data_IF_099424300160
#
_entry.id   IF_099424300160
#
_cell.length_a   1.000
_cell.length_b   1.000
_cell.length_c   1.000
_cell.angle_alpha   90.00
_cell.angle_beta   90.00
_cell.angle_gamma   90.00
#
_symmetry.space_group_name_H-M   'P 1'
#
loop_
_entity.id
_entity.type
_entity.pdbx_description
1 polymer ?
#
# COMPACT_ATOMS: atom_id res chain seq x y z
N UNK A 1 9.32 -10.44 -15.53
CA UNK A 1 8.43 -9.02 -15.80
C UNK A 1 8.23 -8.73 -14.63
N UNK A 2 8.39 -7.07 -13.94
CA UNK A 2 8.44 -6.82 -12.93
C UNK A 2 7.87 -7.29 -11.41
N UNK A 3 7.57 -8.69 -11.17
CA UNK A 3 6.80 -8.90 -10.53
C UNK A 3 5.01 -8.94 -10.39
N UNK A 4 4.89 -8.57 -11.74
CA UNK A 4 3.07 -8.01 -11.93
C UNK A 4 2.65 -9.25 -13.43
N UNK A 5 1.44 -9.81 -12.39
CA UNK A 5 0.63 -10.20 -14.02
C UNK A 5 -0.90 -9.49 -14.37
N UNK A 6 -0.44 -9.61 -15.10
CA UNK A 6 -1.58 -9.17 -15.90
C UNK A 6 -3.82 -9.13 -15.51
N UNK A 7 -3.71 -7.94 -14.68
CA UNK A 7 -4.98 -7.70 -14.13
C UNK A 7 -6.44 -7.89 -14.40
N UNK A 8 -6.38 -7.05 -15.68
CA UNK A 8 -6.79 -6.57 -16.68
C UNK A 8 -7.60 -7.97 -17.75
N UNK A 9 -8.63 -8.18 -17.74
CA UNK A 9 -9.68 -8.74 -19.10
C UNK A 9 -9.45 -7.60 -20.72
N UNK A 10 -9.21 -8.15 -21.32
CA UNK A 10 -9.46 -7.20 -23.15
C UNK A 10 -10.42 -5.93 -22.99
N UNK A 11 -11.71 -6.11 -22.42
CA UNK A 11 -12.77 -5.67 -22.34
C UNK A 11 -12.33 -3.86 -21.34
N UNK A 12 -11.89 -4.71 -20.69
CA UNK A 12 -11.18 -3.75 -19.18
C UNK A 12 -9.96 -2.49 -19.93
N UNK A 13 -9.28 -2.80 -20.85
CA UNK A 13 -8.37 -2.37 -21.49
C UNK A 13 -8.58 -0.72 -22.13
N UNK A 14 -9.49 -0.58 -22.84
CA UNK A 14 -9.97 0.36 -22.99
C UNK A 14 -10.00 1.59 -22.82
N UNK A 15 -9.96 1.88 -21.29
CA UNK A 15 -9.47 3.39 -21.07
C UNK A 15 -8.02 3.71 -21.35
N UNK A 16 -6.64 2.39 -20.94
CA UNK A 16 -5.64 2.42 -21.70
C UNK A 16 -4.93 2.45 -22.88
N UNK A 17 -6.11 1.88 -23.69
CA UNK A 17 -6.10 2.30 -25.23
C UNK A 17 -6.43 3.62 -25.89
N UNK A 18 -7.42 4.60 -25.15
CA UNK A 18 -7.71 5.52 -25.05
C UNK A 18 -6.93 6.40 -24.79
N UNK A 19 -6.25 6.42 -23.56
CA UNK A 19 -5.36 7.63 -23.30
C UNK A 19 -3.79 7.06 -23.61
N UNK A 20 -3.48 5.72 -23.94
CA UNK A 20 -2.17 5.75 -25.07
C UNK A 20 -2.13 6.42 -26.63
N UNK A 21 -3.31 6.27 -27.61
CA UNK A 21 -3.90 7.02 -28.60
C UNK A 21 -3.82 8.03 -28.65
N UNK A 22 -4.40 8.81 -27.00
CA UNK A 22 -4.10 10.45 -27.23
C UNK A 22 -2.69 10.81 -27.18
N UNK A 23 -1.93 9.98 -26.92
CA UNK A 23 -0.32 10.77 -26.09
C UNK A 23 -0.47 10.72 -24.88
N UNK A 24 -1.20 10.32 -24.12
CA UNK A 24 -1.43 10.76 -22.41
C UNK A 24 0.04 9.76 -21.57
N UNK A 25 0.79 10.49 -20.83
CA UNK A 25 1.64 9.65 -20.04
C UNK A 25 0.74 9.57 -18.81
N UNK A 26 0.50 8.10 -18.30
CA UNK A 26 0.16 8.04 -17.75
C UNK A 26 0.50 6.24 -17.03
N UNK A 27 -0.54 5.89 -15.77
CA UNK A 27 0.13 4.71 -15.85
C UNK A 27 -1.30 3.96 -14.49
N UNK A 28 -1.34 2.24 -15.02
CA UNK A 28 -2.18 2.06 -13.87
C UNK A 28 -2.09 2.18 -12.09
N UNK A 29 -2.85 2.16 -11.27
CA UNK A 29 -2.52 2.99 -9.88
C UNK A 29 -3.55 2.29 -9.18
N UNK A 30 -3.70 1.93 -8.00
CA UNK A 30 -4.82 1.84 -6.67
C UNK A 30 -4.66 0.10 -7.17
N UNK A 31 -6.66 -0.62 -6.89
CA UNK A 31 -6.64 -1.67 -6.67
C UNK A 31 -6.19 -2.69 -7.57
N UNK A 32 -6.27 -1.76 -8.85
CA UNK A 32 -5.52 -2.72 -10.20
C UNK A 32 -4.27 -3.13 -9.55
N UNK A 33 -3.17 -2.66 -9.56
CA UNK A 33 -1.73 -3.03 -8.95
C UNK A 33 -1.92 -4.04 -7.92
N UNK A 34 -2.75 -4.09 -6.79
CA UNK A 34 -2.85 -5.30 -6.04
C UNK A 34 -3.04 -6.34 -6.58
N UNK A 35 -4.28 -6.72 -7.41
CA UNK A 35 -4.46 -7.24 -8.14
C UNK A 35 -3.72 -8.08 -8.56
N UNK A 36 -2.62 -6.54 -9.52
CA UNK A 36 -1.57 -7.21 -10.40
C UNK A 36 -0.58 -8.01 -9.79
N UNK A 37 -0.69 -7.85 -8.29
CA UNK A 37 0.52 -8.33 -7.35
C UNK A 37 -0.01 -9.99 -7.28
N UNK A 38 -1.32 -10.38 -7.60
CA UNK A 38 -1.69 -11.47 -7.35
C UNK A 38 -2.39 -11.88 -6.05
N UNK A 39 -3.24 -10.77 -5.36
CA UNK A 39 -3.85 -10.67 -4.32
C UNK A 39 -5.75 -10.73 -5.20
N UNK A 40 -6.09 -11.51 -4.13
CA UNK A 40 -7.63 -12.13 -5.02
C UNK A 40 -8.62 -10.26 -4.79
N UNK A 41 -8.09 -9.46 -4.96
CA UNK A 41 -9.11 -8.12 -4.45
C UNK A 41 -10.15 -8.15 -5.58
N UNK A 42 -11.17 -7.62 -5.57
CA UNK A 42 -12.32 -7.32 -6.77
C UNK A 42 -12.33 -5.94 -6.60
N UNK A 43 -11.67 -5.08 -7.78
CA UNK A 43 -11.50 -3.82 -8.22
C UNK A 43 -12.49 -3.09 -7.74
N UNK A 44 -12.74 -1.89 -7.01
CA UNK A 44 -13.72 -0.85 -7.02
C UNK A 44 -13.79 0.04 -7.95
N UNK A 45 -13.11 0.39 -8.26
CA UNK A 45 -12.75 1.53 -9.46
C UNK A 45 -11.06 0.93 -9.87
N UNK A 46 -11.17 1.14 -11.40
CA UNK A 46 -9.90 1.26 -11.98
C UNK A 46 -9.57 2.88 -12.25
N UNK A 47 -8.48 3.04 -11.35
CA UNK A 47 -7.24 4.37 -11.24
C UNK A 47 -6.27 4.40 -12.11
N UNK A 48 -6.23 5.59 -12.78
CA UNK A 48 -5.17 5.50 -13.66
C UNK A 48 -4.21 7.19 -13.09
N UNK A 49 -3.06 7.26 -12.55
CA UNK A 49 -2.06 8.50 -12.44
C UNK A 49 -1.52 9.04 -13.96
N UNK A 50 -2.11 10.39 -13.98
CA UNK A 50 -2.24 11.15 -15.36
C UNK A 50 -1.13 11.91 -15.28
N UNK A 51 -0.35 12.23 -15.69
CA UNK A 51 0.52 13.38 -15.92
C UNK A 51 -0.21 14.67 -15.67
N UNK A 52 0.35 15.52 -14.51
CA UNK A 52 -0.60 16.84 -14.24
C UNK A 52 -1.17 18.14 -15.59
N UNK A 53 -0.07 18.01 -16.41
CA UNK A 53 -0.23 18.70 -17.16
C UNK A 53 -1.37 18.39 -18.05
N UNK A 54 -1.41 16.76 -18.36
CA UNK A 54 -2.24 16.24 -19.24
C UNK A 54 -3.47 15.62 -19.14
N UNK A 55 -4.21 16.19 -17.47
CA UNK A 55 -5.14 15.46 -17.16
C UNK A 55 -6.68 16.14 -17.61
N UNK A 56 -6.25 17.58 -17.94
CA UNK A 56 -7.84 17.94 -19.27
C UNK A 56 -8.19 16.90 -20.51
N UNK A 57 -6.59 16.79 -20.59
CA UNK A 57 -6.32 16.48 -22.66
C UNK A 57 -7.04 14.38 -22.02
N UNK A 58 -6.86 13.99 -20.90
CA UNK A 58 -6.77 12.89 -20.36
C UNK A 58 -8.49 12.79 -20.67
N UNK A 59 -8.95 13.58 -19.64
CA UNK A 59 -10.42 13.77 -19.77
C UNK A 59 -11.49 14.09 -20.95
N UNK A 60 -10.75 14.88 -21.75
CA UNK A 60 -11.21 14.76 -22.76
C UNK A 60 -11.14 13.86 -23.90
N UNK A 61 -10.34 13.12 -23.90
CA UNK A 61 -10.25 11.71 -24.81
C UNK A 61 -11.17 10.49 -24.54
N UNK A 62 -11.24 10.51 -22.88
CA UNK A 62 -12.44 9.22 -22.65
C UNK A 62 -13.88 9.86 -22.51
N UNK A 63 -14.23 11.50 -22.81
CA UNK A 63 -15.13 11.58 -23.38
C UNK A 63 -15.60 11.32 -24.46
N UNK A 64 -14.76 11.60 -25.43
CA UNK A 64 -14.85 11.98 -26.55
C UNK A 64 -14.92 10.12 -26.86
N UNK A 65 -14.78 9.42 -26.33
CA UNK A 65 -15.11 8.07 -26.72
C UNK A 65 -16.09 7.00 -26.16
N UNK A 66 -17.07 7.68 -25.47
CA UNK A 66 -18.21 7.32 -25.09
C UNK A 66 -18.16 6.89 -23.38
N UNK A 67 -17.38 7.65 -22.62
CA UNK A 67 -16.87 7.54 -21.36
C UNK A 67 -17.84 8.73 -20.61
N UNK A 68 -18.53 8.57 -19.74
CA UNK A 68 -19.59 10.00 -19.38
C UNK A 68 -18.83 9.98 -18.52
N UNK A 69 -18.75 10.92 -18.06
CA UNK A 69 -17.86 11.72 -16.53
C UNK A 69 -19.48 12.31 -15.65
N UNK A 70 -18.94 11.62 -14.28
CA UNK A 70 -19.83 11.68 -13.42
C UNK A 70 -19.66 11.97 -12.01
N UNK A 71 -20.37 12.28 -11.70
CA UNK A 71 -20.13 13.55 -10.04
C UNK A 71 -19.46 12.42 -9.37
N UNK A 72 -18.29 12.72 -8.58
CA UNK A 72 -17.70 11.92 -7.61
C UNK A 72 -18.43 12.11 -6.13
N UNK A 73 -19.69 11.35 -6.08
CA UNK A 73 -20.58 10.63 -5.11
C UNK A 73 -20.23 9.52 -4.42
N UNK A 74 -19.28 9.12 -4.63
CA UNK A 74 -19.05 7.32 -3.84
C UNK A 74 -19.17 7.82 -2.28
N UNK A 75 -20.00 7.82 -1.45
CA UNK A 75 -20.38 7.74 -0.31
C UNK A 75 -19.39 7.18 0.56
N UNK A 76 -18.46 6.41 0.24
CA UNK A 76 -17.47 5.46 0.56
C UNK A 76 -15.73 6.46 0.70
N UNK A 77 -15.84 7.33 0.03
CA UNK A 77 -14.59 8.50 0.12
C UNK A 77 -15.05 9.53 0.80
N UNK A 78 -16.30 10.22 0.99
CA UNK A 78 -16.65 11.36 1.75
C UNK A 78 -16.16 11.24 3.10
N UNK A 79 -15.69 12.77 3.23
CA UNK A 79 -15.08 13.07 4.78
C UNK A 79 -15.52 14.64 4.46
N UNK A 80 -16.33 14.67 4.96
CA UNK A 80 -17.24 16.54 5.35
C UNK A 80 -15.77 17.14 6.70
N UNK A 81 -15.18 16.40 7.04
CA UNK A 81 -14.26 17.24 7.79
C UNK A 81 -12.88 17.68 7.38
N UNK A 82 -13.15 17.36 6.13
CA UNK A 82 -11.54 17.58 4.75
C UNK A 82 -11.84 18.82 4.81
N UNK A 83 -10.55 19.55 5.14
CA UNK A 83 -10.34 21.13 5.10
C UNK A 83 -9.28 21.15 4.07
N UNK A 84 -8.36 20.11 3.37
CA UNK A 84 -7.43 19.53 2.70
C UNK A 84 -8.05 18.81 1.76
N UNK A 85 -7.99 18.51 0.34
CA UNK A 85 -8.09 17.83 -0.70
C UNK A 85 -10.19 18.07 -0.87
N UNK A 86 -10.45 17.34 -1.66
CA UNK A 86 -11.92 17.36 -1.75
C UNK A 86 -12.60 16.29 -0.75
N UNK A 87 -13.96 17.56 -0.10
CA UNK A 87 -15.06 16.30 0.89
C UNK A 87 -15.45 15.40 0.02
N UNK A 88 -15.84 15.37 -1.19
CA UNK A 88 -16.31 14.53 -1.92
C UNK A 88 -15.48 13.27 -2.44
N UNK A 89 -14.28 13.62 -2.01
CA UNK A 89 -13.41 11.75 -2.34
C UNK A 89 -12.00 12.17 -3.18
N UNK A 90 -11.63 11.76 -4.66
CA UNK A 90 -10.46 11.80 -5.35
C UNK A 90 -10.75 13.48 -6.01
N UNK A 91 -8.96 13.63 -5.77
CA UNK A 91 -8.99 14.60 -6.91
C UNK A 91 -8.67 14.74 -7.93
N UNK A 92 -9.70 14.44 -9.03
CA UNK A 92 -9.69 13.70 -10.20
C UNK A 92 -11.31 13.84 -10.84
N UNK A 93 -11.47 12.96 -11.99
CA UNK A 93 -12.54 12.79 -12.66
C UNK A 93 -12.79 11.23 -12.37
N UNK A 94 -14.09 11.07 -12.45
CA UNK A 94 -14.84 9.91 -12.63
C UNK A 94 -15.37 9.75 -13.68
N UNK A 95 -15.49 8.24 -14.45
CA UNK A 95 -16.40 8.23 -15.30
C UNK A 95 -16.85 6.79 -15.52
N UNK A 96 -17.82 6.46 -16.03
CA UNK A 96 -18.71 5.39 -16.62
C UNK A 96 -18.52 5.24 -17.83
N UNK A 97 -18.46 3.81 -18.33
CA UNK A 97 -18.61 3.95 -19.91
C UNK A 97 -20.21 4.07 -20.25
N UNK A 98 -20.55 4.14 -21.24
CA UNK A 98 -21.73 4.62 -21.68
C UNK A 98 -22.46 3.49 -21.96
N UNK A 99 -23.91 3.34 -20.82
CA UNK A 99 -24.90 2.38 -20.27
C UNK A 99 -23.96 1.26 -19.84
N UNK A 100 -23.04 1.31 -18.36
CA UNK A 100 -22.90 1.13 -17.46
C UNK A 100 -23.80 1.46 -16.41
N UNK A 101 -23.97 0.65 -15.42
CA UNK A 101 -25.14 1.03 -14.40
C UNK A 101 -23.94 1.86 -13.53
N UNK A 102 -24.46 2.73 -12.14
CA UNK A 102 -23.36 3.60 -11.33
C UNK A 102 -22.85 2.55 -10.36
N UNK A 103 -23.06 1.34 -10.23
CA UNK A 103 -22.55 0.66 -8.99
C UNK A 103 -21.98 -0.06 -9.84
N UNK A 104 -21.50 -0.07 -11.08
CA UNK A 104 -20.44 -0.75 -11.75
C UNK A 104 -18.49 0.05 -11.19
N UNK A 105 -17.96 -0.71 -11.94
CA UNK A 105 -16.39 -0.71 -11.37
C UNK A 105 -16.11 1.18 -12.09
N UNK A 106 -15.99 2.58 -11.74
CA UNK A 106 -15.55 3.43 -12.76
C UNK A 106 -14.54 3.45 -12.97
N UNK A 107 -13.97 4.32 -14.27
CA UNK A 107 -12.87 4.87 -14.07
C UNK A 107 -12.48 6.09 -13.57
N UNK A 108 -11.41 6.30 -13.32
CA UNK A 108 -10.88 7.65 -12.36
C UNK A 108 -9.23 7.87 -12.93
N UNK A 109 -9.49 8.95 -13.40
CA UNK A 109 -8.66 9.81 -13.28
C UNK A 109 -7.63 10.41 -12.42
N UNK A 110 -6.47 10.79 -12.30
CA UNK A 110 -6.21 11.65 -11.14
C UNK A 110 -4.68 12.20 -11.44
N UNK A 111 -4.54 13.13 -11.27
CA UNK A 111 -2.44 13.54 -10.83
C UNK A 111 -1.97 12.40 -10.83
N UNK A 112 -0.73 12.88 -11.10
CA UNK A 112 0.43 11.82 -10.82
C UNK A 112 0.88 12.01 -9.48
N UNK A 113 1.14 13.55 -9.25
CA UNK A 113 2.00 14.50 -7.96
C UNK A 113 0.75 13.79 -6.91
N UNK A 114 -0.81 13.76 -6.73
CA UNK A 114 -1.61 12.83 -5.91
C UNK A 114 -0.82 11.41 -5.49
N UNK A 115 -0.59 10.82 -6.48
CA UNK A 115 -0.17 9.72 -6.28
C UNK A 115 1.65 9.70 -5.92
N UNK A 116 1.96 10.63 -5.79
CA UNK A 116 3.51 11.07 -5.39
C UNK A 116 4.59 9.91 -6.36
N UNK A 117 3.91 10.00 -8.10
CA UNK A 117 4.52 9.53 -8.79
C UNK A 117 5.07 10.31 -10.62
N UNK A 118 6.20 10.12 -10.63
CA UNK A 118 6.97 11.47 -11.64
C UNK A 118 6.53 10.63 -12.86
N UNK A 119 5.37 11.33 -13.61
CA UNK A 119 5.38 11.73 -14.84
C UNK A 119 5.69 12.20 -16.40
N UNK A 120 6.92 12.98 -15.53
CA UNK A 120 7.55 13.87 -16.49
C UNK A 120 8.44 13.14 -17.48
N UNK A 121 8.13 13.65 -18.94
CA UNK A 121 8.70 13.03 -20.33
C UNK A 121 9.77 12.55 -19.81
N UNK A 122 11.26 12.89 -19.13
CA UNK A 122 12.56 12.41 -19.06
C UNK A 122 12.22 11.22 -17.95
N UNK A 123 11.17 10.81 -17.47
CA UNK A 123 10.89 10.56 -15.76
C UNK A 123 9.70 9.28 -16.25
N UNK A 124 9.29 9.17 -17.35
CA UNK A 124 7.92 8.15 -17.48
C UNK A 124 8.75 7.10 -18.21
N UNK A 125 9.33 6.80 -19.44
CA UNK A 125 9.77 5.91 -19.69
C UNK A 125 10.93 4.65 -18.64
N UNK A 126 11.32 5.51 -17.70
CA UNK A 126 12.21 4.93 -16.72
C UNK A 126 11.24 4.68 -15.61
N UNK A 127 10.05 5.46 -15.18
CA UNK A 127 9.87 5.17 -14.10
C UNK A 127 8.44 3.78 -14.54
N UNK A 128 7.97 3.71 -15.04
CA UNK A 128 6.90 3.35 -16.25
C UNK A 128 6.98 1.63 -17.26
N UNK A 129 6.73 0.62 -16.99
CA UNK A 129 6.49 0.08 -18.26
C UNK A 129 5.36 -0.40 -18.81
N UNK A 130 5.54 -0.36 -19.99
CA UNK A 130 3.69 -1.36 -20.45
C UNK A 130 4.42 -2.88 -20.61
N UNK A 131 3.25 -3.04 -20.06
CA UNK A 131 3.09 -4.88 -20.22
C UNK A 131 2.83 -5.12 -21.83
N UNK A 132 3.93 -6.44 -21.69
CA UNK A 132 4.25 -7.04 -23.31
C UNK A 132 2.37 -7.24 -23.80
N UNK A 133 2.02 -7.08 -24.88
CA UNK A 133 1.06 -7.52 -26.15
C UNK A 133 -0.38 -6.79 -25.17
N UNK A 134 -0.01 -5.94 -24.70
CA UNK A 134 -1.40 -4.98 -24.29
C UNK A 134 -0.93 -3.68 -24.10
N UNK A 135 -2.33 -2.83 -23.80
CA UNK A 135 -1.57 -1.50 -23.58
C UNK A 135 -1.44 -0.89 -22.28
N UNK A 136 -1.73 -2.09 -21.41
CA UNK A 136 -1.70 -1.75 -19.62
C UNK A 136 -0.45 -1.14 -19.63
N UNK A 137 -0.26 0.24 -18.64
CA UNK A 137 1.33 0.37 -18.41
C UNK A 137 1.14 0.68 -17.01
N UNK A 138 2.10 -0.13 -16.52
CA UNK A 138 2.59 -0.06 -14.74
C UNK A 138 3.27 0.62 -14.53
N UNK A 139 3.66 1.07 -13.41
CA UNK A 139 5.21 2.35 -12.50
C UNK A 139 5.66 0.82 -11.88
N UNK A 140 7.25 0.97 -11.82
CA UNK A 140 7.92 0.04 -11.54
C UNK A 140 7.41 -0.30 -10.28
N UNK A 141 7.89 -1.52 -9.87
CA UNK A 141 7.60 -1.82 -8.18
C UNK A 141 8.00 -1.06 -7.34
N UNK A 142 9.55 -0.37 -7.66
CA UNK A 142 10.40 -0.47 -6.01
C UNK A 142 9.49 1.34 -6.19
N UNK A 143 9.46 1.93 -7.80
CA UNK A 143 8.60 3.23 -7.51
C UNK A 143 7.78 3.47 -6.93
N UNK A 144 6.50 2.52 -7.02
CA UNK A 144 5.28 2.23 -6.91
C UNK A 144 5.48 2.27 -5.27
N UNK A 145 6.04 1.54 -4.36
CA UNK A 145 6.41 1.52 -3.30
C UNK A 145 6.41 2.39 -2.54
N UNK A 146 7.54 3.28 -3.09
CA UNK A 146 8.09 4.09 -2.45
C UNK A 146 7.36 5.03 -2.54
N UNK A 147 6.11 5.97 -3.65
CA UNK A 147 5.46 6.42 -3.80
C UNK A 147 3.88 5.85 -2.88
N UNK A 148 3.74 5.20 -2.55
CA UNK A 148 2.91 5.12 -1.11
C UNK A 148 3.29 4.59 0.01
N UNK A 149 4.45 4.43 0.35
CA UNK A 149 5.53 4.89 2.09
C UNK A 149 5.16 6.80 1.55
N UNK A 150 5.28 7.61 0.76
CA UNK A 150 5.67 9.10 0.92
C UNK A 150 4.04 9.22 0.68
N UNK A 151 2.95 8.61 0.16
CA UNK A 151 1.95 9.27 0.62
C UNK A 151 1.09 9.12 2.22
N UNK A 152 1.43 7.56 2.65
CA UNK A 152 1.12 7.35 3.84
C UNK A 152 1.99 8.34 4.82
N UNK A 153 3.09 8.29 4.63
CA UNK A 153 3.93 9.21 5.29
C UNK A 153 3.30 10.72 5.97
N UNK A 154 2.83 11.50 4.55
CA UNK A 154 2.72 12.52 4.06
C UNK A 154 0.95 12.57 5.22
N UNK A 155 0.16 11.31 4.98
CA UNK A 155 -1.16 11.35 5.11
C UNK A 155 -1.05 11.62 7.02
N UNK A 156 0.30 10.70 7.50
CA UNK A 156 0.25 10.97 8.90
C UNK A 156 0.69 12.02 9.32
N UNK A 157 1.43 12.77 9.09
CA UNK A 157 1.86 14.24 8.93
C UNK A 157 0.81 15.27 8.90
N UNK A 158 0.04 14.94 8.17
CA UNK A 158 -0.98 16.42 7.57
C UNK A 158 -2.00 16.61 8.31
N UNK A 159 -2.69 17.08 8.98
CA UNK A 159 -3.66 17.34 9.44
C UNK A 159 -4.96 17.83 8.55
N UNK A 160 -6.15 17.80 8.33
CA UNK A 160 -7.38 17.98 7.48
C UNK A 160 -7.44 17.14 6.37
N UNK A 161 -6.94 16.55 5.83
CA UNK A 161 -6.73 15.44 4.92
C UNK A 161 -8.13 14.60 4.97
N UNK A 162 -8.21 13.65 3.49
CA UNK A 162 -9.63 13.32 3.50
C UNK A 162 -9.29 11.60 4.22
N UNK A 163 -10.20 11.63 5.50
CA UNK A 163 -9.68 10.31 6.61
C UNK A 163 -10.68 9.08 5.77
N UNK A 164 -10.98 8.94 4.74
CA UNK A 164 -11.63 7.76 4.00
C UNK A 164 -10.37 7.52 2.92
N UNK A 165 -10.13 8.54 2.07
CA UNK A 165 -8.80 7.91 1.26
C UNK A 165 -7.55 7.74 2.39
N UNK A 166 -7.39 8.86 3.22
CA UNK A 166 -6.39 8.01 3.62
C UNK A 166 -6.17 6.52 4.57
N UNK A 167 -7.80 6.43 4.66
CA UNK A 167 -7.65 4.81 5.42
C UNK A 167 -7.81 3.48 4.43
N UNK A 168 -8.12 4.17 3.01
CA UNK A 168 -7.59 3.52 1.46
C UNK A 168 -5.94 3.11 1.86
N UNK A 169 -5.43 4.62 1.53
CA UNK A 169 -4.09 4.50 1.19
C UNK A 169 -3.16 3.15 2.22
N UNK A 170 -3.96 3.54 3.61
CA UNK A 170 -3.25 2.75 4.62
C UNK A 170 -3.64 1.20 4.01
N UNK A 171 -4.72 0.63 3.67
CA UNK A 171 -5.13 -0.55 3.70
C UNK A 171 -4.38 -1.09 1.76
N UNK A 172 -3.92 -0.06 1.18
CA UNK A 172 -3.46 -0.09 0.26
C UNK A 172 -1.81 -0.62 0.34
N UNK A 173 -1.11 0.45 1.33
CA UNK A 173 -0.04 0.18 1.63
C UNK A 173 0.35 -1.57 2.02
N UNK A 174 -0.83 -2.09 3.36
CA UNK A 174 -0.56 -3.26 3.62
C UNK A 174 -0.49 -4.14 2.66
N UNK A 175 -0.84 -4.05 1.56
CA UNK A 175 -1.40 -4.94 0.20
C UNK A 175 -0.26 -5.63 -0.15
N UNK A 176 0.69 -4.21 -0.47
CA UNK A 176 1.75 -3.74 -1.11
C UNK A 176 2.86 -4.59 -0.52
N UNK A 177 3.37 -4.61 0.56
CA UNK A 177 3.75 -4.64 1.76
C UNK A 177 4.04 -6.38 1.56
N UNK A 178 2.66 -6.86 1.30
CA UNK A 178 2.64 -8.78 1.44
C UNK A 178 3.52 -8.72 0.73
N UNK A 179 3.46 -8.07 -1.09
CA UNK A 179 3.94 -8.88 -2.17
C UNK A 179 5.05 -8.44 -2.78
N UNK A 180 5.52 -7.49 -2.21
CA UNK A 180 7.02 -6.54 -2.21
C UNK A 180 7.98 -7.06 -1.51
N UNK A 181 7.89 -8.16 -0.92
CA UNK A 181 9.11 -7.81 0.75
C UNK A 181 10.30 -8.31 -0.32
N UNK A 182 10.67 -9.20 -1.48
CA UNK A 182 12.21 -9.32 -2.26
C UNK A 182 12.38 -8.03 -2.79
N UNK A 183 11.53 -6.91 -2.65
CA UNK A 183 12.29 -5.56 -2.94
C UNK A 183 12.84 -4.32 -2.17
N UNK A 184 12.63 -4.89 -0.85
CA UNK A 184 12.72 -4.17 0.74
C UNK A 184 14.04 -3.60 0.81
N UNK A 185 14.75 -4.65 0.18
CA UNK A 185 16.76 -4.01 0.38
C UNK A 185 16.57 -3.17 -0.59
N UNK A 186 16.34 -2.65 -1.27
CA UNK A 186 16.39 -1.87 -2.62
C UNK A 186 15.51 -0.49 -2.15
N UNK A 187 15.32 0.06 -1.31
CA UNK A 187 14.59 0.93 -0.90
C UNK A 187 15.98 1.56 0.08
N UNK A 188 15.80 2.85 -0.11
CA UNK A 188 16.60 4.06 0.72
C UNK A 188 16.65 3.84 1.97
N UNK A 189 17.63 4.29 3.13
CA UNK A 189 17.59 3.41 4.55
C UNK A 189 16.25 4.11 5.70
N UNK A 190 15.75 5.40 4.86
CA UNK A 190 14.94 5.89 5.78
C UNK A 190 13.47 4.95 5.27
N UNK A 191 13.14 4.84 4.35
CA UNK A 191 11.99 3.92 3.58
C UNK A 191 11.95 1.96 4.35
N UNK A 192 13.10 1.93 4.25
CA UNK A 192 13.68 0.71 4.95
C UNK A 192 13.28 0.70 6.68
N UNK A 193 13.80 1.89 7.25
CA UNK A 193 13.46 2.36 8.54
C UNK A 193 11.92 2.40 8.66
N UNK A 194 11.40 2.90 7.71
CA UNK A 194 9.88 2.94 8.27
C UNK A 194 9.05 1.76 7.50
N UNK A 195 9.17 0.95 7.02
CA UNK A 195 8.74 -0.61 6.08
C UNK A 195 8.84 -1.13 7.49
N UNK A 196 10.22 -1.47 8.26
CA UNK A 196 10.18 -2.30 9.61
C UNK A 196 9.27 -2.02 10.60
N UNK A 197 9.23 -0.40 10.69
CA UNK A 197 8.50 -0.58 12.69
C UNK A 197 7.22 0.38 12.12
N UNK A 198 6.48 0.46 11.32
CA UNK A 198 5.39 1.19 10.75
C UNK A 198 4.38 0.32 11.41
N UNK A 199 3.99 -0.81 10.73
CA UNK A 199 2.99 -1.72 11.08
C UNK A 199 3.21 -2.76 12.28
N UNK A 200 4.76 -2.33 13.00
CA UNK A 200 4.88 -3.09 14.14
C UNK A 200 4.42 -2.40 15.74
N UNK A 201 4.29 -0.80 15.16
CA UNK A 201 3.51 0.25 16.12
C UNK A 201 2.42 0.01 15.83
N UNK A 202 1.19 0.40 17.28
CA UNK A 202 -0.10 -0.07 16.87
C UNK A 202 -0.71 1.20 17.18
N UNK A 203 -0.04 2.36 17.64
CA UNK A 203 -0.39 3.48 18.81
C UNK A 203 -0.42 4.48 17.37
N UNK A 204 -1.38 5.18 17.04
CA UNK A 204 -1.24 6.51 16.07
C UNK A 204 -0.19 7.67 16.38
N UNK A 205 0.44 7.65 17.73
CA UNK A 205 1.45 8.67 17.97
C UNK A 205 2.20 8.25 17.46
N UNK A 206 2.36 7.05 17.88
CA UNK A 206 4.13 6.13 18.10
C UNK A 206 4.28 6.16 16.12
N UNK A 207 3.27 5.89 15.73
CA UNK A 207 3.51 5.68 14.13
C UNK A 207 3.79 7.52 13.49
N UNK A 208 3.08 8.52 14.19
CA UNK A 208 3.46 9.77 13.83
C UNK A 208 4.82 9.86 14.16
N UNK A 209 5.30 8.82 15.15
CA UNK A 209 6.96 9.78 15.73
C UNK A 209 7.79 8.24 14.71
N UNK A 210 7.47 7.74 13.98
CA UNK A 210 8.10 6.93 13.20
C UNK A 210 8.20 7.62 11.97
N UNK A 211 7.26 8.18 11.36
CA UNK A 211 7.40 9.31 9.96
C UNK A 211 8.21 10.86 10.27
N UNK A 212 8.11 11.08 11.15
CA UNK A 212 8.74 12.52 11.97
C UNK A 212 10.38 11.55 11.73
N UNK A 213 10.97 10.47 12.37
CA UNK A 213 11.95 10.26 12.38
C UNK A 213 12.25 9.66 10.67
N UNK A 214 11.76 9.08 9.76
CA UNK A 214 12.01 8.84 8.89
C UNK A 214 12.24 10.10 7.91
N UNK A 215 11.60 11.00 8.08
CA UNK A 215 11.85 12.74 7.66
C UNK A 215 13.59 12.83 8.21
N UNK A 216 13.90 12.48 9.78
CA UNK A 216 15.31 13.47 9.94
C UNK A 216 16.09 12.52 9.37
N UNK A 217 15.95 10.61 8.80
CA UNK A 217 17.17 10.19 8.62
C UNK A 217 17.40 10.83 7.02
N UNK A 218 16.13 11.09 6.68
CA UNK A 218 16.08 11.30 4.64
C UNK A 218 16.89 12.98 5.14
N UNK A 219 17.23 13.37 5.84
CA UNK A 219 17.44 14.71 5.87
C UNK A 219 18.57 14.42 6.52
N UNK A 220 19.70 13.63 6.77
CA UNK A 220 21.07 13.10 6.68
C UNK A 220 21.08 13.58 8.53
N UNK A 221 20.38 13.77 9.21
CA UNK A 221 20.44 14.75 10.77
C UNK A 221 20.60 13.70 11.57
N UNK A 222 19.92 11.85 11.42
CA UNK A 222 19.79 10.97 12.55
C UNK A 222 20.17 9.97 11.76
N UNK A 223 20.92 8.73 11.74
CA UNK A 223 21.03 7.42 11.25
C UNK A 223 19.64 6.79 11.92
N UNK A 224 19.81 5.90 10.77
CA UNK A 224 18.36 4.68 11.32
C UNK A 224 18.62 4.18 12.31
N UNK A 225 19.70 4.17 12.64
CA UNK A 225 19.95 3.55 14.33
C UNK A 225 19.64 4.19 15.41
N UNK A 226 20.15 5.13 15.18
CA UNK A 226 19.56 6.39 16.28
C UNK A 226 17.93 6.66 16.47
N UNK A 227 17.18 6.98 15.11
CA UNK A 227 15.81 6.68 15.04
C UNK A 227 15.21 5.23 15.74
N UNK A 228 15.66 4.35 15.67
CA UNK A 228 15.36 2.90 15.92
C UNK A 228 15.26 3.18 17.84
N UNK A 229 16.09 3.18 17.93
CA UNK A 229 16.67 3.41 19.48
C UNK A 229 15.20 4.10 19.99
N UNK A 230 14.95 5.48 19.67
CA UNK A 230 13.70 6.27 19.47
C UNK A 230 12.40 5.70 19.28
N UNK A 231 12.28 4.66 18.86
CA UNK A 231 10.76 4.56 18.86
C UNK A 231 10.41 3.36 19.61
N UNK A 232 9.33 3.32 20.89
CA UNK A 232 9.02 2.65 21.56
C UNK A 232 8.67 0.81 20.95
N UNK A 233 9.28 0.02 21.14
CA UNK A 233 8.98 -1.56 20.65
C UNK A 233 8.18 -2.29 22.12
N UNK A 234 6.90 -1.44 22.43
CA UNK A 234 5.89 -2.09 23.19
C UNK A 234 5.74 -3.77 22.79
N UNK A 235 5.92 -3.88 21.25
CA UNK A 235 5.43 -5.53 20.49
C UNK A 235 6.41 -6.16 21.50
N UNK A 236 7.86 -6.06 21.25
CA UNK A 236 9.06 -6.54 21.82
C UNK A 236 8.57 -7.08 23.21
N UNK A 237 8.43 -6.06 23.97
CA UNK A 237 7.97 -6.28 25.67
C UNK A 237 6.99 -7.51 25.93
N UNK A 238 5.82 -7.33 24.77
CA UNK A 238 4.62 -8.44 25.12
C UNK A 238 5.17 -9.86 23.96
N UNK A 239 6.13 -9.71 22.75
CA UNK A 239 6.46 -11.20 22.86
C UNK A 239 7.40 -11.55 24.05
N UNK A 240 8.43 -11.00 24.56
CA UNK A 240 9.02 -11.33 25.60
C UNK A 240 8.12 -12.06 26.66
N UNK A 241 7.33 -11.26 27.17
CA UNK A 241 6.02 -11.45 28.43
C UNK A 241 5.42 -12.64 27.54
N UNK A 242 4.85 -13.16 26.13
CA UNK A 242 4.20 -14.70 26.02
C UNK A 242 5.51 -15.52 26.42
N UNK A 243 6.65 -14.81 25.57
CA UNK A 243 7.87 -16.16 25.61
C UNK A 243 7.92 -16.59 26.99
N UNK A 244 8.14 -15.80 27.96
CA UNK A 244 8.54 -16.02 29.57
C UNK A 244 7.04 -16.80 30.10
N UNK A 245 6.21 -16.93 29.48
CA UNK A 245 5.19 -17.82 29.76
C UNK A 245 4.83 -19.24 29.15
N UNK A 246 5.36 -18.78 27.72
CA UNK A 246 5.40 -20.58 27.17
C UNK A 246 6.32 -20.95 27.70
N UNK A 247 7.35 -20.43 28.66
CA UNK A 247 8.95 -21.09 29.09
C UNK A 247 8.19 -21.53 30.56
N UNK A 248 7.54 -21.17 30.77
CA UNK A 248 7.35 -21.65 32.87
C UNK A 248 6.19 -22.60 32.46
N UNK A 249 5.09 -22.75 31.11
CA UNK A 249 4.15 -23.74 30.97
C UNK A 249 4.88 -25.13 31.04
N UNK A 250 5.96 -24.89 29.44
CA UNK A 250 6.62 -26.15 29.62
C UNK A 250 7.52 -27.07 30.44
N UNK A 251 8.00 -25.91 31.67
CA UNK A 251 8.84 -26.37 32.59
C UNK A 251 7.91 -26.85 33.71
N UNK A 252 6.38 -26.50 33.73
CA UNK A 252 5.34 -26.87 34.76
C UNK A 252 5.22 -28.35 33.88
N UNK A 253 4.80 -28.36 32.98
CA UNK A 253 4.48 -30.22 32.24
C UNK A 253 6.25 -30.79 32.52
N UNK A 254 7.14 -30.56 32.38
CA UNK A 254 7.89 -31.14 32.62
C UNK A 254 8.61 -31.81 33.97
N UNK A 255 7.55 -30.86 35.09
CA UNK A 255 7.78 -31.51 36.19
C UNK A 255 7.10 -31.87 36.68
N UNK A 256 5.74 -32.42 35.96
CA UNK A 256 4.86 -33.06 36.07
C UNK A 256 5.17 -34.48 35.54
N UNK A 257 6.26 -34.42 34.60
CA UNK A 257 6.50 -35.71 33.79
C UNK A 257 7.31 -36.46 34.84
N UNK A 258 8.14 -35.71 35.38
CA UNK A 258 9.28 -35.73 36.65
C UNK A 258 8.79 -36.29 37.89
N UNK A 259 7.55 -36.29 38.02
CA UNK A 259 6.89 -36.63 39.42
C UNK A 259 6.30 -38.02 39.36
N UNK A 260 6.16 -38.82 38.03
CA UNK A 260 5.01 -40.00 37.77
C UNK A 260 6.20 -41.18 37.94
N UNK A 261 7.27 -41.47 37.70
CA UNK A 261 7.80 -42.22 38.47
C UNK A 261 9.29 -42.76 39.36
N UNK A 262 8.57 -42.83 40.80
CA UNK A 262 9.52 -43.76 41.55
C UNK A 262 9.58 -45.11 40.79
N UNK A 263 11.04 -45.02 41.10
CA UNK A 263 11.57 -46.33 40.74
C UNK A 263 10.91 -47.78 41.77
N UNK A 264 10.02 -48.61 41.25
CA UNK A 264 9.79 -49.81 41.97
C UNK A 264 11.13 -50.74 42.01
N UNK A 265 11.79 -50.43 43.55
CA UNK A 265 12.35 -51.02 44.02
C UNK A 265 12.15 -52.78 43.93
N UNK A 266 12.49 -53.72 43.39
CA UNK A 266 12.44 -55.06 43.12
C UNK A 266 13.30 -55.77 44.33
N UNK A 267 12.50 -56.69 44.97
CA UNK A 267 13.20 -56.70 46.35
C UNK A 267 13.99 -58.25 45.84
N UNK A 268 15.44 -58.49 46.17
CA UNK A 268 16.15 -59.72 46.10
C UNK A 268 15.83 -61.01 46.73
N UNK A 269 15.61 -62.00 45.92
CA UNK A 269 15.17 -63.34 46.48
C UNK A 269 16.75 -63.92 46.76
N UNK A 270 17.04 -64.25 47.52
CA UNK A 270 18.59 -65.08 47.87
C UNK A 270 17.97 -66.41 48.49
N UNK A 271 18.12 -67.59 47.68
CA UNK A 271 17.82 -69.14 48.55
C UNK A 271 16.42 -69.04 48.70
#
# INVERSE_FOLDING_TARGET
>A
MDGYTLSLSKPDWRPEEILEDAGVRHCIVGDLIVVALGYPLIPFDFQFAIADEQLETARSALASRGYQEVPQISRGFFDDTATKESTIGWPGYRFLRHGDEDWMTHTIIMPATFWHLDLSPDAWSRNTFLFPDTPCRYPRRLVYLRAIIDIVVDRYSAKGLNSMVTSYFELHYVYILSFLKDIFAYLPSEDQFFVELFRKVIMRPVRQKVCYQRQQIRAGIVTPEEARALIPRRDLKLAALKQKYRDRADSMLQEDSDTEHPKIIKPSTTS
#
